data_IF_131368116507
#
_entry.id   IF_131368116507
#
_cell.length_a   1.000
_cell.length_b   1.000
_cell.length_c   1.000
_cell.angle_alpha   90.00
_cell.angle_beta   90.00
_cell.angle_gamma   90.00
#
_symmetry.space_group_name_H-M   'P 1'
#
loop_
_entity.id
_entity.type
_entity.pdbx_description
1 polymer ?
#
# COMPACT_ATOMS: atom_id res chain seq x y z
N UNK A 1 -13.44 3.74 -3.67
CA UNK A 1 -12.32 3.72 -3.75
C UNK A 1 -11.56 2.57 -4.11
N UNK A 2 -12.71 2.00 -5.23
CA UNK A 2 -11.53 0.41 -5.84
C UNK A 2 -10.94 1.41 -6.44
N UNK A 3 -10.71 2.66 -7.07
CA UNK A 3 -9.62 3.40 -8.28
C UNK A 3 -8.43 3.26 -7.31
N UNK A 4 -8.02 2.68 -5.77
CA UNK A 4 -7.05 2.55 -5.01
C UNK A 4 -6.86 1.55 -4.70
N UNK A 5 -7.51 -0.15 -5.49
CA UNK A 5 -6.57 -1.12 -5.15
C UNK A 5 -5.88 -1.63 -5.86
N UNK A 6 -4.84 -2.42 -5.18
CA UNK A 6 -3.39 -2.33 -6.46
C UNK A 6 -3.08 -2.58 -7.71
N UNK A 7 -4.10 -3.52 -8.20
CA UNK A 7 -4.66 -3.40 -9.80
C UNK A 7 -4.38 -1.85 -10.19
N UNK A 8 -5.86 -1.44 -9.70
CA UNK A 8 -6.30 -0.27 -10.48
C UNK A 8 -5.08 1.02 -10.29
N UNK A 9 -4.94 1.25 -9.11
CA UNK A 9 -3.41 2.14 -9.22
C UNK A 9 -2.11 2.11 -9.89
N UNK A 10 -1.76 0.50 -9.54
CA UNK A 10 -0.42 -0.07 -10.72
C UNK A 10 -0.95 0.41 -11.91
N UNK A 11 -1.59 0.47 -12.46
CA UNK A 11 -2.10 0.54 -14.01
C UNK A 11 -1.97 2.29 -14.21
N UNK A 12 -2.88 2.96 -13.05
CA UNK A 12 -2.74 3.87 -13.06
C UNK A 12 -1.59 4.56 -13.03
N UNK A 13 -0.77 4.60 -12.22
CA UNK A 13 1.01 4.47 -12.29
C UNK A 13 1.50 4.18 -13.32
N UNK A 14 1.70 3.28 -14.04
CA UNK A 14 2.51 2.86 -14.73
C UNK A 14 2.20 3.67 -16.00
N UNK A 15 0.60 4.40 -16.84
CA UNK A 15 0.62 4.94 -17.63
C UNK A 15 1.30 6.32 -17.02
N UNK A 16 1.03 6.80 -15.86
CA UNK A 16 1.53 7.79 -15.20
C UNK A 16 3.39 8.05 -15.44
N UNK A 17 3.56 6.80 -14.90
CA UNK A 17 5.39 7.09 -15.51
C UNK A 17 5.66 6.97 -16.85
N UNK A 18 4.95 6.58 -17.58
CA UNK A 18 4.96 6.84 -19.27
C UNK A 18 5.01 8.13 -19.72
N UNK A 19 3.65 8.91 -19.02
CA UNK A 19 3.36 10.33 -19.86
C UNK A 19 4.30 11.26 -19.43
N UNK A 20 4.51 11.35 -17.69
CA UNK A 20 4.89 12.13 -17.02
C UNK A 20 6.93 12.70 -17.09
N UNK A 21 7.38 12.39 -18.26
CA UNK A 21 8.59 12.19 -17.82
C UNK A 21 9.47 13.45 -17.55
N UNK A 22 9.10 14.55 -17.91
CA UNK A 22 9.45 16.02 -16.92
C UNK A 22 9.06 16.21 -15.80
N UNK A 23 8.04 15.65 -15.19
CA UNK A 23 7.65 15.38 -13.84
C UNK A 23 8.78 14.71 -12.88
N UNK A 24 8.94 13.46 -13.61
CA UNK A 24 9.34 12.77 -12.79
C UNK A 24 10.88 13.17 -13.15
N UNK A 25 11.42 13.91 -13.59
CA UNK A 25 13.06 14.01 -13.44
C UNK A 25 12.92 15.33 -12.61
N UNK A 26 11.71 16.14 -12.06
CA UNK A 26 12.16 16.83 -10.79
C UNK A 26 11.75 15.43 -9.61
N UNK A 27 11.05 14.95 -9.06
CA UNK A 27 10.50 14.52 -7.94
C UNK A 27 11.37 12.94 -7.72
N UNK A 28 11.99 12.64 -8.53
CA UNK A 28 13.11 11.33 -8.52
C UNK A 28 14.44 11.17 -8.57
N UNK A 29 14.96 10.65 -7.95
CA UNK A 29 16.36 10.88 -7.59
C UNK A 29 17.49 10.82 -8.67
N UNK A 30 16.84 9.38 -9.33
CA UNK A 30 16.97 8.58 -10.70
C UNK A 30 15.84 8.38 -11.32
N UNK A 31 15.77 8.89 -12.30
CA UNK A 31 15.05 8.89 -13.56
C UNK A 31 15.27 7.50 -14.55
N UNK A 32 16.12 6.93 -14.50
CA UNK A 32 16.82 5.60 -15.18
C UNK A 32 15.99 4.38 -14.93
N UNK A 33 15.56 4.00 -13.21
CA UNK A 33 14.70 3.26 -13.12
C UNK A 33 13.12 3.19 -13.24
N UNK A 34 12.83 4.06 -14.21
CA UNK A 34 11.28 4.36 -14.47
C UNK A 34 10.93 3.07 -14.98
N UNK A 35 11.63 2.60 -15.92
CA UNK A 35 10.93 1.25 -17.09
C UNK A 35 10.76 0.23 -16.02
N UNK A 36 11.71 0.12 -14.84
CA UNK A 36 12.24 -1.20 -13.61
C UNK A 36 10.69 -1.17 -13.39
N UNK A 37 10.48 -0.15 -12.62
CA UNK A 37 9.25 0.29 -11.83
C UNK A 37 7.98 -0.13 -12.33
N UNK A 38 8.08 0.00 -13.78
CA UNK A 38 7.33 -0.61 -14.93
C UNK A 38 6.93 -1.77 -14.70
N UNK A 39 7.84 -2.56 -15.23
CA UNK A 39 8.02 -4.15 -15.08
C UNK A 39 7.58 -4.79 -14.17
N UNK A 40 7.65 -4.17 -13.09
CA UNK A 40 7.33 -4.66 -11.19
C UNK A 40 5.79 -4.53 -11.19
N UNK A 41 5.40 -2.91 -11.19
CA UNK A 41 4.08 -3.12 -11.38
C UNK A 41 3.50 -3.93 -12.23
N UNK A 42 3.57 -4.09 -13.85
CA UNK A 42 2.73 -5.05 -14.41
C UNK A 42 3.02 -6.55 -14.12
N UNK A 43 3.93 -6.93 -12.94
CA UNK A 43 4.41 -8.16 -12.63
C UNK A 43 2.88 -8.21 -12.06
N UNK A 44 3.14 -7.44 -10.67
CA UNK A 44 2.12 -7.50 -9.67
C UNK A 44 0.78 -7.83 -10.13
N UNK A 45 0.57 -6.34 -11.33
CA UNK A 45 -1.08 -6.75 -12.32
C UNK A 45 -1.54 -7.78 -12.47
N UNK A 46 -0.64 -8.86 -13.53
CA UNK A 46 -0.69 -9.64 -13.95
C UNK A 46 -0.84 -10.71 -13.18
N UNK A 47 -0.08 -10.89 -11.99
CA UNK A 47 -0.36 -11.81 -10.46
C UNK A 47 -1.89 -11.71 -10.22
N UNK A 48 -2.26 -10.55 -10.09
CA UNK A 48 -3.26 -10.33 -9.07
C UNK A 48 -4.39 -10.34 -9.67
N UNK A 49 -4.72 -10.39 -11.14
CA UNK A 49 -5.64 -10.05 -12.19
C UNK A 49 -6.86 -11.29 -11.59
N UNK A 50 -7.93 -10.99 -11.55
CA UNK A 50 -9.54 -11.09 -11.29
C UNK A 50 -8.90 -12.49 -9.89
N UNK A 51 -7.55 -11.91 -8.96
CA UNK A 51 -7.72 -12.56 -7.89
C UNK A 51 -8.00 -10.92 -7.04
N UNK A 52 -7.71 -10.34 -6.87
CA UNK A 52 -7.47 -9.31 -5.47
C UNK A 52 -8.96 -9.11 -5.70
N UNK A 53 -10.05 -8.65 -6.74
CA UNK A 53 -11.31 -8.35 -6.63
C UNK A 53 -12.07 -9.39 -5.70
N UNK A 54 -11.97 -10.51 -5.41
CA UNK A 54 -12.41 -11.63 -4.91
C UNK A 54 -12.73 -11.02 -3.48
N UNK A 55 -11.89 -10.51 -2.91
CA UNK A 55 -11.55 -9.90 -1.67
C UNK A 55 -12.33 -8.53 -1.13
N UNK A 56 -12.84 -7.83 -2.24
CA UNK A 56 -12.94 -6.23 -1.90
C UNK A 56 -14.00 -6.14 -0.86
N UNK A 57 -14.26 -5.64 -0.34
CA UNK A 57 -15.99 -5.22 0.56
C UNK A 57 -16.94 -4.89 0.25
N UNK A 58 -16.91 -4.53 -0.76
CA UNK A 58 -17.77 -4.62 -1.93
C UNK A 58 -18.58 -5.85 -3.22
N UNK A 59 -17.85 -6.50 -3.31
CA UNK A 59 -17.92 -7.68 -4.05
C UNK A 59 -19.36 -8.55 -3.62
N UNK A 60 -20.15 -8.63 -4.65
CA UNK A 60 -21.35 -9.29 -4.21
C UNK A 60 -21.23 -10.82 -3.64
N UNK A 61 -20.33 -11.43 -4.79
CA UNK A 61 -20.26 -13.16 -4.29
C UNK A 61 -18.74 -13.09 -3.26
N UNK A 62 -19.54 -12.88 -2.12
CA UNK A 62 -18.34 -13.49 -1.27
C UNK A 62 -18.28 -14.85 -0.91
N UNK A 63 -16.87 -15.01 -0.66
CA UNK A 63 -15.83 -16.07 -0.70
C UNK A 63 -16.12 -16.68 0.96
N UNK A 64 -16.25 -18.22 1.02
CA UNK A 64 -16.34 -18.72 2.03
C UNK A 64 -14.99 -19.00 2.81
N UNK A 65 -15.13 -17.84 4.07
CA UNK A 65 -13.84 -17.89 5.34
C UNK A 65 -12.89 -19.38 5.18
N UNK A 66 -14.11 -20.69 4.97
CA UNK A 66 -13.31 -21.73 5.22
C UNK A 66 -13.10 -22.73 3.90
N UNK A 67 -13.16 -21.10 2.45
CA UNK A 67 -12.99 -21.99 1.01
C UNK A 67 -11.49 -22.44 1.04
N UNK A 68 -11.17 -23.34 0.20
CA UNK A 68 -9.41 -23.82 0.35
C UNK A 68 -9.36 -22.59 -0.58
N UNK A 69 -7.73 -22.31 -0.30
CA UNK A 69 -6.57 -21.70 -1.27
C UNK A 69 -6.75 -22.43 -2.77
N UNK A 70 -6.95 -23.61 -2.95
CA UNK A 70 -6.83 -24.18 -4.07
C UNK A 70 -7.64 -23.16 -4.95
N UNK A 71 -8.90 -22.85 -4.63
CA UNK A 71 -9.88 -22.10 -5.64
C UNK A 71 -8.96 -21.12 -6.07
N UNK A 72 -7.73 -20.57 -5.64
CA UNK A 72 -7.33 -19.62 -6.02
C UNK A 72 -5.92 -19.45 -7.19
N UNK A 73 -5.60 -21.02 -6.75
CA UNK A 73 -4.31 -21.40 -7.72
C UNK A 73 -4.52 -21.49 -9.33
N UNK A 74 -5.88 -22.09 -9.58
CA UNK A 74 -6.37 -22.29 -11.10
C UNK A 74 -6.48 -20.63 -11.95
N UNK A 75 -6.80 -19.82 -11.10
CA UNK A 75 -6.58 -17.98 -11.26
C UNK A 75 -5.02 -17.72 -11.46
N UNK A 76 -4.10 -18.05 -10.83
CA UNK A 76 -3.04 -17.93 -10.29
C UNK A 76 -2.12 -18.17 -11.73
N UNK A 77 -2.65 -19.80 -11.84
CA UNK A 77 -1.50 -20.65 -12.67
C UNK A 77 -2.18 -19.96 -14.13
N UNK A 78 -3.19 -19.34 -14.81
CA UNK A 78 -3.59 -19.09 -15.62
C UNK A 78 -3.05 -17.28 -16.15
N UNK A 79 -2.70 -16.89 -14.78
CA UNK A 79 -1.82 -15.12 -14.64
C UNK A 79 -0.65 -15.44 -14.99
N UNK A 80 0.23 -16.68 -14.51
CA UNK A 80 1.67 -16.72 -14.71
C UNK A 80 2.07 -16.93 -15.83
N UNK A 81 1.19 -17.55 -16.61
CA UNK A 81 1.77 -17.94 -18.21
C UNK A 81 1.65 -16.74 -18.96
N UNK A 82 1.06 -15.64 -18.50
CA UNK A 82 1.17 -14.37 -19.27
C UNK A 82 2.77 -13.53 -18.68
N UNK A 83 3.34 -13.86 -17.70
CA UNK A 83 4.56 -13.65 -16.87
C UNK A 83 6.14 -13.88 -17.38
N UNK A 84 6.05 -14.91 -18.72
CA UNK A 84 7.28 -15.66 -19.24
C UNK A 84 8.44 -14.73 -19.65
N UNK A 85 7.64 -13.73 -20.11
CA UNK A 85 8.98 -12.68 -20.49
C UNK A 85 9.14 -11.39 -19.42
N UNK A 86 8.68 -11.37 -18.06
CA UNK A 86 8.75 -10.77 -17.37
C UNK A 86 10.25 -10.63 -16.60
N UNK A 87 10.97 -9.62 -16.54
CA UNK A 87 12.40 -10.26 -15.88
C UNK A 87 12.67 -10.31 -14.35
N UNK A 88 11.22 -9.69 -13.97
CA UNK A 88 11.19 -10.47 -12.32
C UNK A 88 10.33 -11.85 -12.42
N UNK A 89 9.97 -12.77 -12.87
CA UNK A 89 9.38 -13.89 -13.20
C UNK A 89 10.24 -14.91 -12.53
N UNK A 90 9.96 -16.05 -11.15
CA UNK A 90 10.83 -16.91 -10.90
C UNK A 90 9.19 -18.31 -11.21
N UNK A 91 9.78 -19.12 -11.73
CA UNK A 91 8.87 -19.94 -11.74
C UNK A 91 9.06 -21.21 -10.91
N UNK A 92 10.70 -20.67 -9.57
CA UNK A 92 10.53 -22.11 -8.40
C UNK A 92 9.89 -21.08 -7.31
N UNK A 93 9.99 -19.96 -7.47
CA UNK A 93 9.59 -19.37 -6.41
C UNK A 93 7.65 -19.39 -6.40
N UNK A 94 7.46 -19.53 -7.55
CA UNK A 94 6.05 -19.62 -7.67
C UNK A 94 5.51 -20.66 -7.30
N UNK A 95 5.94 -21.94 -7.30
CA UNK A 95 5.57 -23.40 -7.13
C UNK A 95 5.63 -23.24 -6.07
N UNK A 96 6.57 -22.80 -5.22
CA UNK A 96 7.07 -22.85 -3.78
C UNK A 96 5.43 -22.53 -2.61
N UNK A 97 5.36 -21.11 -3.69
CA UNK A 97 4.20 -20.44 -3.34
C UNK A 97 2.42 -21.32 -3.26
N UNK A 98 2.34 -21.31 -4.38
CA UNK A 98 1.31 -21.98 -5.01
C UNK A 98 1.17 -23.59 -3.99
N UNK A 99 2.36 -24.36 -3.70
CA UNK A 99 2.22 -25.79 -2.50
C UNK A 99 1.40 -25.00 -1.15
N UNK A 100 2.20 -24.17 -0.93
CA UNK A 100 1.72 -23.37 0.82
C UNK A 100 0.57 -22.58 0.73
N UNK A 101 -0.49 -22.01 -0.42
CA UNK A 101 -1.44 -21.75 -0.84
C UNK A 101 -2.38 -22.65 -0.88
N UNK A 102 -2.30 -23.85 -1.13
CA UNK A 102 -3.11 -25.25 -2.04
C UNK A 102 -3.64 -25.58 -0.17
N UNK A 103 -2.61 -26.02 0.78
CA UNK A 103 -3.33 -25.88 1.69
C UNK A 103 -4.18 -25.11 3.05
N UNK A 104 -3.80 -24.03 2.48
CA UNK A 104 -4.47 -22.76 3.74
C UNK A 104 -5.93 -22.20 3.21
N UNK A 105 -6.76 -22.08 3.92
CA UNK A 105 -7.92 -21.08 3.86
C UNK A 105 -7.74 -20.53 2.75
N UNK A 106 -8.87 -19.66 2.16
CA UNK A 106 -8.51 -18.70 1.21
C UNK A 106 -8.19 -17.27 1.35
N UNK A 107 -8.29 -17.06 2.56
CA UNK A 107 -8.23 -15.48 3.08
C UNK A 107 -6.58 -15.70 3.44
N UNK A 108 -6.25 -16.90 4.14
CA UNK A 108 -4.88 -17.30 4.11
C UNK A 108 -3.87 -17.25 3.35
N UNK A 109 -4.27 -17.97 2.52
CA UNK A 109 -3.78 -17.69 0.62
C UNK A 109 -3.75 -16.55 0.14
N UNK A 110 -4.60 -15.51 0.37
CA UNK A 110 -4.38 -14.41 -0.65
C UNK A 110 -3.62 -13.65 0.39
N UNK A 111 -3.60 -13.65 1.89
CA UNK A 111 -2.68 -12.97 2.67
C UNK A 111 -0.99 -13.40 2.23
N UNK A 112 -0.83 -14.61 2.18
CA UNK A 112 0.48 -15.42 1.61
C UNK A 112 0.75 -14.88 -0.03
N UNK A 113 0.09 -14.79 -0.84
CA UNK A 113 0.09 -14.03 -2.15
C UNK A 113 0.79 -12.62 -2.13
N UNK A 114 -0.04 -11.87 -1.18
CA UNK A 114 0.49 -10.55 -1.26
C UNK A 114 1.49 -9.78 -0.34
N UNK A 115 1.60 -10.97 0.54
CA UNK A 115 3.13 -11.17 1.22
C UNK A 115 4.12 -11.40 0.60
N UNK A 116 3.90 -12.66 -0.40
CA UNK A 116 5.24 -12.94 -1.17
C UNK A 116 5.44 -11.42 -2.58
N UNK A 117 4.50 -11.22 -3.11
CA UNK A 117 4.71 -10.31 -3.85
C UNK A 117 4.70 -9.02 -2.99
N UNK A 118 4.61 -8.74 -1.85
CA UNK A 118 5.14 -7.47 -0.84
C UNK A 118 6.84 -7.79 -0.67
N UNK A 119 7.05 -9.07 -0.54
CA UNK A 119 8.69 -9.23 -0.28
C UNK A 119 9.27 -8.98 -1.09
N UNK A 120 9.17 -9.75 -2.63
CA UNK A 120 9.93 -9.32 -3.77
C UNK A 120 9.68 -8.10 -4.57
N UNK A 121 8.90 -7.36 -4.23
CA UNK A 121 8.60 -5.64 -4.72
C UNK A 121 9.57 -5.12 -3.76
N UNK A 122 9.57 -5.40 -2.37
CA UNK A 122 10.83 -4.85 -1.66
C UNK A 122 12.19 -4.66 -2.18
N UNK A 123 12.22 -6.10 -2.05
CA UNK A 123 13.97 -6.19 -2.73
C UNK A 123 13.90 -5.39 -3.84
N UNK A 124 13.49 -5.75 -5.01
CA UNK A 124 13.24 -4.82 -6.06
C UNK A 124 13.05 -3.26 -5.92
N UNK A 125 12.64 -3.02 -5.02
CA UNK A 125 12.71 -1.52 -4.73
C UNK A 125 14.05 -0.90 -4.28
N UNK A 126 14.52 -2.20 -3.42
CA UNK A 126 15.48 -1.60 -2.79
C UNK A 126 17.16 -1.79 -3.65
N UNK A 127 16.98 -2.58 -4.40
CA UNK A 127 17.86 -3.26 -5.45
C UNK A 127 18.16 -1.61 -6.17
N UNK A 128 17.13 -1.06 -6.79
CA UNK A 128 16.87 0.15 -7.22
C UNK A 128 16.98 0.85 -6.92
N UNK A 129 17.09 1.59 -5.23
CA UNK A 129 17.55 2.35 -4.60
C UNK A 129 16.34 3.65 -5.04
N UNK A 130 15.13 3.19 -4.95
CA UNK A 130 13.56 3.96 -5.43
C UNK A 130 13.97 5.19 -4.25
N UNK A 131 14.45 6.71 -4.50
CA UNK A 131 13.85 7.60 -4.00
C UNK A 131 13.06 9.06 -4.61
N UNK A 132 13.20 9.96 -3.73
CA UNK A 132 12.27 11.19 -4.42
C UNK A 132 12.90 12.15 -3.91
N UNK A 133 13.49 13.16 -4.67
CA UNK A 133 13.89 14.72 -4.93
C UNK A 133 12.99 15.18 -4.09
N UNK A 134 13.12 15.56 -2.86
CA UNK A 134 12.30 16.33 -1.74
C UNK A 134 12.45 17.73 -2.22
N UNK A 135 13.78 18.33 -2.64
CA UNK A 135 13.54 19.64 -3.37
C UNK A 135 13.19 20.18 -4.50
N UNK A 136 12.42 19.14 -5.61
CA UNK A 136 11.67 19.01 -6.84
C UNK A 136 10.26 18.98 -6.09
N UNK A 137 9.89 18.38 -4.97
CA UNK A 137 8.38 18.62 -4.65
C UNK A 137 7.56 20.31 -4.15
N UNK A 138 6.71 20.43 -5.06
CA UNK A 138 5.82 21.47 -4.90
C UNK A 138 5.77 21.55 -2.99
N UNK A 139 6.40 23.20 -2.67
CA UNK A 139 5.88 23.09 -1.38
C UNK A 139 4.04 23.77 -0.70
N UNK A 140 4.24 24.45 -1.81
CA UNK A 140 2.59 25.18 -1.86
C UNK A 140 1.62 23.67 -1.57
N UNK A 141 1.65 22.49 -1.92
CA UNK A 141 0.79 21.72 -1.64
C UNK A 141 0.64 21.04 -0.29
N UNK A 142 -0.76 20.96 0.30
CA UNK A 142 -0.56 20.18 1.73
C UNK A 142 -0.18 18.92 2.09
N UNK A 143 0.45 19.13 2.82
CA UNK A 143 0.98 17.56 3.38
C UNK A 143 0.16 16.72 3.90
N UNK A 144 -0.18 15.45 3.85
CA UNK A 144 -0.83 14.75 4.51
C UNK A 144 0.17 13.27 4.56
N UNK A 145 0.30 12.81 6.30
CA UNK A 145 0.91 11.75 6.69
C UNK A 145 0.05 10.58 6.35
N UNK A 146 1.22 9.82 5.91
CA UNK A 146 0.71 8.42 5.54
C UNK A 146 1.48 7.46 6.49
N UNK A 147 0.43 6.88 7.24
CA UNK A 147 0.55 5.78 8.30
C UNK A 147 0.46 4.39 7.79
N UNK A 148 1.21 4.13 7.35
CA UNK A 148 1.23 2.29 6.85
C UNK A 148 2.51 1.65 7.24
N UNK A 149 1.93 0.12 6.75
CA UNK A 149 3.17 -0.17 6.89
C UNK A 149 4.21 -0.85 5.94
N UNK A 150 5.82 -1.11 6.71
CA UNK A 150 7.01 -0.59 5.74
C UNK A 150 7.13 -1.55 4.82
N UNK A 151 6.23 -2.87 4.85
CA UNK A 151 6.14 -4.19 4.07
C UNK A 151 5.75 -3.56 2.44
N UNK A 152 4.29 -2.30 2.77
CA UNK A 152 3.71 -2.40 1.49
C UNK A 152 4.54 -1.18 0.64
N UNK A 153 5.88 -1.33 0.06
CA UNK A 153 6.77 0.18 -0.34
C UNK A 153 5.97 0.35 -1.76
N UNK A 154 5.59 -0.70 -2.45
CA UNK A 154 5.32 -0.64 -4.08
C UNK A 154 3.93 0.05 -4.02
N UNK A 155 3.49 -0.19 -2.76
CA UNK A 155 2.27 0.34 -2.81
C UNK A 155 1.70 1.75 -2.64
N UNK A 156 2.12 2.25 -1.60
CA UNK A 156 2.72 3.80 -1.06
C UNK A 156 3.65 4.73 -1.86
N UNK A 157 4.50 3.52 -2.62
CA UNK A 157 5.00 4.52 -4.13
C UNK A 157 4.26 5.07 -5.16
N UNK A 158 2.99 3.90 -5.48
CA UNK A 158 1.99 4.25 -6.23
C UNK A 158 1.14 5.18 -6.01
N UNK A 159 0.78 5.24 -4.46
CA UNK A 159 -0.38 6.16 -3.72
C UNK A 159 0.54 7.44 -3.67
N UNK A 160 1.65 7.25 -3.45
CA UNK A 160 2.37 8.89 -3.13
C UNK A 160 2.03 9.85 -4.79
N UNK A 161 2.43 8.96 -5.87
CA UNK A 161 2.51 9.70 -7.27
C UNK A 161 0.77 10.04 -7.58
N UNK A 162 0.32 9.27 -7.11
CA UNK A 162 -1.26 9.12 -7.49
C UNK A 162 -1.58 10.41 -6.79
N UNK A 163 -1.37 10.26 -5.25
CA UNK A 163 -1.45 11.69 -4.53
C UNK A 163 -1.18 13.01 -5.19
N UNK A 164 -0.17 12.50 -5.43
CA UNK A 164 0.49 13.66 -6.53
C UNK A 164 0.00 14.64 -6.96
N UNK A 165 -0.40 13.75 -8.14
CA UNK A 165 -1.51 14.24 -9.47
C UNK A 165 -2.75 15.18 -8.78
N UNK A 166 -3.22 14.43 -7.64
CA UNK A 166 -3.90 15.00 -6.87
C UNK A 166 -3.31 16.50 -6.43
N UNK A 167 -2.93 17.13 -6.23
CA UNK A 167 -2.16 18.29 -5.37
C UNK A 167 -1.92 18.21 -4.07
N UNK A 168 -1.39 16.66 -3.39
CA UNK A 168 -1.57 16.18 -1.96
C UNK A 168 0.26 16.13 -2.11
N UNK A 169 0.62 16.24 -1.14
CA UNK A 169 2.28 16.11 -1.22
C UNK A 169 1.94 15.21 0.27
N UNK A 170 1.84 13.41 -0.30
CA UNK A 170 1.66 12.36 0.90
C UNK A 170 3.28 12.25 1.22
N UNK A 171 3.17 12.40 2.38
CA UNK A 171 4.78 12.06 3.10
C UNK A 171 4.34 10.39 3.52
N UNK A 172 5.65 9.99 3.05
CA UNK A 172 6.12 8.78 2.86
C UNK A 172 7.10 8.18 3.27
N UNK A 173 7.67 7.62 4.91
CA UNK A 173 8.80 7.83 5.40
C UNK A 173 9.85 7.36 5.11
N UNK A 174 9.76 5.80 4.10
CA UNK A 174 10.90 5.39 3.56
C UNK A 174 11.24 5.65 2.45
N UNK A 175 10.68 6.77 1.45
CA UNK A 175 10.73 7.76 0.35
C UNK A 175 11.54 8.98 0.57
N UNK A 176 11.19 9.54 1.77
CA UNK A 176 11.84 10.84 1.92
C UNK A 176 12.65 10.72 2.40
N UNK A 177 13.61 9.71 3.39
CA UNK A 177 14.30 9.33 4.20
C UNK A 177 15.44 7.82 3.78
N UNK A 178 16.48 7.73 4.65
CA UNK A 178 17.36 6.77 4.78
C UNK A 178 17.03 6.23 5.79
N UNK A 179 17.06 5.13 5.94
CA UNK A 179 16.93 4.02 7.57
C UNK A 179 17.71 5.15 8.70
N UNK A 180 16.50 5.36 9.35
CA UNK A 180 17.43 5.47 10.51
C UNK A 180 17.31 4.28 11.72
N UNK A 181 18.63 4.76 12.45
CA UNK A 181 19.32 3.50 13.20
C UNK A 181 18.81 4.00 14.75
N UNK A 182 18.47 4.86 14.74
CA UNK A 182 18.11 5.05 16.50
C UNK A 182 16.35 5.31 16.34
N UNK A 183 15.61 4.93 17.12
CA UNK A 183 14.03 4.73 17.82
C UNK A 183 13.70 5.83 18.30
N UNK A 184 14.74 7.06 19.03
CA UNK A 184 14.72 8.00 19.23
C UNK A 184 14.51 9.68 18.12
N UNK A 185 15.79 9.55 17.29
CA UNK A 185 15.53 10.47 16.36
C UNK A 185 14.07 9.98 15.28
N UNK A 186 14.15 8.82 14.74
CA UNK A 186 12.87 8.49 14.08
C UNK A 186 11.50 8.77 14.79
N UNK A 187 11.29 8.95 16.15
CA UNK A 187 10.29 9.29 16.70
C UNK A 187 9.86 10.80 16.89
N UNK A 188 11.22 11.50 16.95
CA UNK A 188 11.23 13.27 16.72
C UNK A 188 10.98 13.17 15.23
N UNK A 189 11.60 12.92 14.77
CA UNK A 189 11.03 13.29 13.03
C UNK A 189 10.05 12.74 12.88
N UNK A 190 9.61 11.70 12.80
CA UNK A 190 7.75 11.35 12.44
C UNK A 190 6.81 12.35 13.52
N UNK A 191 7.42 12.64 14.27
CA UNK A 191 6.37 13.76 15.22
C UNK A 191 6.57 14.77 14.40
N UNK A 192 7.85 15.29 14.14
CA UNK A 192 7.80 16.70 13.04
C UNK A 192 6.75 16.76 12.36
N UNK A 193 6.97 15.61 11.14
CA UNK A 193 6.87 15.30 9.94
C UNK A 193 4.98 15.36 10.30
N UNK A 194 4.40 14.63 11.33
CA UNK A 194 2.45 14.86 11.92
C UNK A 194 2.47 16.20 12.14
N UNK A 195 3.19 16.97 12.30
CA UNK A 195 2.87 18.48 12.92
C UNK A 195 2.68 19.04 11.76
N UNK A 196 3.47 18.90 10.76
CA UNK A 196 3.30 19.77 9.55
C UNK A 196 2.40 19.10 8.64
N UNK A 197 1.47 18.20 9.02
CA UNK A 197 0.66 17.66 8.05
C UNK A 197 -1.39 18.10 8.26
N UNK A 198 -1.66 18.40 7.67
CA UNK A 198 -2.79 18.81 7.27
C UNK A 198 -3.93 17.72 7.68
N UNK A 199 -3.56 17.11 7.33
CA UNK A 199 -4.94 15.32 7.29
C UNK A 199 -3.69 14.13 7.36
N UNK A 200 -4.61 13.13 8.28
CA UNK A 200 -3.92 11.88 8.02
C UNK A 200 -4.42 10.85 7.61
N UNK A 201 -3.72 10.35 6.72
CA UNK A 201 -4.18 8.91 5.76
C UNK A 201 -3.29 7.72 6.71
N UNK A 202 -4.20 6.60 7.18
CA UNK A 202 -4.04 5.43 7.27
C UNK A 202 -4.18 4.73 6.30
N UNK A 203 -3.22 4.11 5.93
CA UNK A 203 -3.14 2.69 4.71
C UNK A 203 -3.74 1.26 5.27
N UNK A 204 -4.91 0.65 5.35
CA UNK A 204 -5.27 -0.56 6.03
C UNK A 204 -5.21 -1.80 4.76
N UNK A 205 -3.92 -2.28 5.34
CA UNK A 205 -3.59 -3.37 4.32
C UNK A 205 -3.51 -4.73 4.75
N UNK A 206 -3.30 -5.80 4.83
CA UNK A 206 -2.60 -6.83 5.30
C UNK A 206 -1.49 -6.91 6.00
N UNK A 207 -0.93 -5.81 5.78
CA UNK A 207 0.11 -5.77 6.91
C UNK A 207 -0.41 -4.38 7.98
N UNK A 208 -0.57 -3.92 7.49
CA UNK A 208 -0.88 -2.73 9.06
C UNK A 208 -1.77 -2.98 10.13
N UNK A 209 -3.07 -4.07 9.67
CA UNK A 209 -3.86 -4.18 10.68
C UNK A 209 -4.76 -5.83 10.42
N UNK A 210 -4.28 -6.77 9.14
CA UNK A 210 -4.55 -7.50 9.06
C UNK A 210 -4.12 -9.00 9.34
N UNK A 211 -3.71 -9.10 10.70
CA UNK A 211 -3.04 -10.25 11.12
C UNK A 211 -4.13 -11.48 11.51
N UNK A 212 -4.63 -12.31 10.19
CA UNK A 212 -5.34 -13.38 10.52
C UNK A 212 -5.55 -13.92 11.59
N UNK A 213 -5.95 -13.95 12.56
CA UNK A 213 -6.42 -14.58 13.90
C UNK A 213 -5.36 -13.81 14.98
N UNK A 214 -5.46 -13.51 16.01
CA UNK A 214 -4.90 -13.24 17.05
C UNK A 214 -5.21 -12.11 17.98
N UNK A 215 -4.96 -10.70 17.25
CA UNK A 215 -5.31 -9.33 16.85
C UNK A 215 -5.53 -8.80 15.64
N UNK A 216 -6.78 -8.05 15.93
CA UNK A 216 -6.86 -7.42 15.16
C UNK A 216 -6.71 -5.75 15.33
N UNK A 217 -5.03 -5.60 15.84
CA UNK A 217 -4.54 -4.86 16.49
C UNK A 217 -3.48 -4.02 14.97
N UNK A 218 -3.65 -2.68 15.34
CA UNK A 218 -2.70 -2.03 14.15
C UNK A 218 -1.41 -1.91 14.45
N UNK A 219 -0.70 -2.08 13.70
CA UNK A 219 0.73 -2.96 13.61
C UNK A 219 1.50 -1.96 14.85
N UNK A 220 2.55 -1.79 15.58
CA UNK A 220 2.96 -0.77 16.67
C UNK A 220 2.98 0.46 16.04
N UNK A 221 4.27 0.70 15.52
CA UNK A 221 4.07 2.32 14.73
C UNK A 221 2.91 3.17 14.11
N UNK A 222 2.17 2.07 13.51
CA UNK A 222 1.20 2.69 12.89
C UNK A 222 0.25 3.77 13.95
N UNK A 223 -0.05 2.20 14.96
CA UNK A 223 -0.48 2.50 16.20
C UNK A 223 0.31 3.66 17.25
N UNK A 224 1.29 3.86 17.32
CA UNK A 224 1.89 5.29 17.26
C UNK A 224 1.52 6.71 16.88
N UNK A 225 1.60 6.26 15.64
CA UNK A 225 1.27 7.46 14.83
C UNK A 225 0.19 7.35 14.86
N UNK A 226 -1.04 6.77 14.72
CA UNK A 226 -2.28 7.57 15.31
C UNK A 226 -2.54 8.15 16.58
N UNK A 227 -2.39 7.55 17.53
CA UNK A 227 -2.31 8.45 19.19
C UNK A 227 -1.33 9.39 19.06
N UNK A 228 -0.05 9.63 18.56
CA UNK A 228 0.33 11.42 18.27
C UNK A 228 -0.56 11.91 18.05
N UNK A 229 -1.07 11.67 16.64
CA UNK A 229 -1.63 12.26 15.87
C UNK A 229 -2.81 12.92 16.50
N UNK A 230 -3.47 12.39 17.25
CA UNK A 230 -4.34 12.51 18.37
C UNK A 230 -4.87 13.52 19.43
N UNK A 231 -3.12 13.26 19.55
CA UNK A 231 -2.80 14.08 20.88
C UNK A 231 -2.08 15.40 20.09
N UNK A 232 -1.91 15.74 18.42
CA UNK A 232 -1.25 17.07 18.35
C UNK A 232 -2.18 18.26 17.63
N UNK A 233 -3.30 18.64 17.99
CA UNK A 233 -4.29 19.42 17.71
C UNK A 233 -5.90 19.23 17.50
N UNK A 234 -6.51 19.66 18.57
CA UNK A 234 -7.89 19.97 18.56
C UNK A 234 -8.55 20.13 17.86
N UNK A 235 -8.23 21.21 16.57
CA UNK A 235 -8.68 21.73 15.25
C UNK A 235 -8.95 20.30 14.13
N UNK A 236 -8.05 19.72 13.95
CA UNK A 236 -7.40 18.43 13.25
C UNK A 236 -7.77 17.60 13.38
N UNK A 237 -8.45 17.18 14.94
CA UNK A 237 -9.19 15.72 14.94
C UNK A 237 -10.11 15.24 14.20
N UNK A 238 -10.60 16.32 13.49
CA UNK A 238 -11.49 15.09 12.49
C UNK A 238 -10.91 15.26 11.05
N UNK A 239 -9.96 14.83 10.74
CA UNK A 239 -9.03 14.92 9.28
C UNK A 239 -8.04 13.63 9.44
N UNK A 240 -8.49 12.73 9.97
CA UNK A 240 -7.95 11.65 9.23
C UNK A 240 -9.24 10.60 9.25
N UNK A 241 -8.23 9.91 7.88
CA UNK A 241 -8.96 9.29 6.84
C UNK A 241 -8.42 7.72 7.09
N UNK A 242 -8.73 6.61 6.45
CA UNK A 242 -8.74 5.28 6.15
C UNK A 242 -8.81 4.76 4.97
N UNK A 243 -7.79 4.22 4.17
CA UNK A 243 -8.34 3.63 3.17
C UNK A 243 -8.73 1.92 3.28
N UNK A 244 -9.79 1.25 3.45
CA UNK A 244 -10.45 0.16 3.12
C UNK A 244 -10.74 -0.68 2.20
N UNK A 245 -9.96 -1.79 1.56
CA UNK A 245 -10.15 -2.20 0.05
C UNK A 245 -10.63 -3.64 0.45
N UNK A 246 -10.12 -4.53 1.53
CA UNK A 246 -10.13 -5.93 1.49
C UNK A 246 -11.62 -6.11 2.70
N UNK A 247 -12.36 -7.38 2.33
CA UNK A 247 -13.42 -7.69 2.88
C UNK A 247 -12.76 -8.50 4.67
N UNK A 248 -13.21 -8.53 5.39
CA UNK A 248 -12.73 -9.48 6.85
C UNK A 248 -13.92 -10.35 7.88
N UNK A 249 -13.82 -11.30 6.87
CA UNK A 249 -15.33 -12.37 7.14
C UNK A 249 -15.02 -12.46 8.33
N UNK A 250 -13.74 -12.54 9.34
CA UNK A 250 -13.54 -13.60 10.52
C UNK A 250 -13.73 -12.18 11.49
N UNK A 251 -14.25 -11.26 11.45
CA UNK A 251 -14.34 -10.01 12.10
C UNK A 251 -15.72 -10.11 12.52
N UNK A 252 -15.56 -10.40 13.89
CA UNK A 252 -17.04 -10.73 14.83
C UNK A 252 -17.53 -9.14 15.60
N UNK A 253 -17.47 -8.13 14.43
CA UNK A 253 -17.96 -6.82 14.98
C UNK A 253 -17.43 -6.50 16.40
N UNK A 254 -16.14 -6.40 16.84
CA UNK A 254 -15.27 -5.76 18.03
C UNK A 254 -15.01 -4.60 17.37
N UNK A 255 -15.80 -3.37 17.14
CA UNK A 255 -15.07 -2.36 16.16
C UNK A 255 -13.60 -2.27 16.63
N UNK A 256 -12.93 -1.56 15.98
CA UNK A 256 -11.30 -1.46 16.51
C UNK A 256 -11.11 -0.04 16.86
N UNK A 257 -11.69 -0.09 18.38
CA UNK A 257 -11.26 1.09 19.43
C UNK A 257 -10.39 2.48 18.79
N UNK A 258 -9.18 1.66 18.23
CA UNK A 258 -7.81 2.45 17.76
C UNK A 258 -8.44 3.11 16.24
N UNK A 259 -9.55 2.81 15.82
CA UNK A 259 -10.07 3.56 14.58
C UNK A 259 -11.09 4.24 14.97
N UNK A 260 -11.59 4.03 16.05
CA UNK A 260 -12.86 5.52 16.41
C UNK A 260 -12.17 7.14 15.78
N UNK A 261 -13.86 6.95 15.27
CA UNK A 261 -13.30 8.81 15.10
C UNK A 261 -12.12 8.88 14.04
N UNK A 262 -11.84 7.98 12.87
CA UNK A 262 -11.23 7.94 11.79
C UNK A 262 -12.53 7.88 10.69
N UNK A 263 -12.40 8.47 10.12
CA UNK A 263 -13.46 8.24 8.85
C UNK A 263 -13.09 7.44 7.26
N UNK A 264 -13.73 6.75 6.99
CA UNK A 264 -13.30 5.82 5.60
C UNK A 264 -12.96 7.35 4.51
N UNK A 265 -11.92 6.93 3.56
CA UNK A 265 -11.68 8.05 2.32
C UNK A 265 -13.02 7.54 1.65
N UNK A 266 -13.54 8.87 1.06
CA UNK A 266 -14.37 8.62 0.18
C UNK A 266 -14.33 9.63 -1.33
N UNK A 267 -13.39 10.37 -1.17
CA UNK A 267 -13.02 10.98 -2.45
C UNK A 267 -11.85 11.74 -2.35
N UNK A 268 -11.10 12.23 -2.77
CA UNK A 268 -9.67 13.34 -3.25
C UNK A 268 -9.82 14.27 -4.25
N UNK A 269 -10.26 15.59 -3.68
CA UNK A 269 -10.39 16.82 -4.35
C UNK A 269 -9.73 17.93 -3.56
N UNK A 270 -9.33 18.65 -4.41
CA UNK A 270 -8.79 20.29 -3.96
C UNK A 270 -7.53 20.21 -3.19
N UNK A 271 -6.88 19.19 -3.34
CA UNK A 271 -5.95 19.15 -2.04
C UNK A 271 -5.85 18.31 -1.13
N UNK A 272 -7.44 17.70 -0.84
CA UNK A 272 -7.71 17.22 0.44
C UNK A 272 -8.42 16.26 0.11
N UNK A 273 -8.35 15.43 1.10
CA UNK A 273 -9.17 13.85 1.48
C UNK A 273 -10.63 14.48 2.29
N UNK A 274 -11.24 13.77 1.41
CA UNK A 274 -12.74 13.86 1.93
C UNK A 274 -13.58 12.57 2.59
#
# INVERSE_FOLDING_TARGET
MQELSRISLYRWTSIFLQDNTELLAQILVDNSVVEDIIHLLNFNIIVLEEVEHLFFTDTKEKLNVNDSGEKLIGLINQNINNLRDNKYFESEEFNKLLEKIAVQKIYYAFNSLINFLNEKSNKIIFDLGIKINSEGLDVDRKQVFLSHAFEDKLYTYALFLYMYDKDINLYVDWLYNEEMKDGILLKRHLKNELNKSSQLLYLRTINSELRIRGSGSIMPWCSWELGSYYSIYDINKKNKFYIELYDRPDYKGVDNLQLDGIKPLKSIAGGTLL
#
